data_IF_952637076763
#
_entry.id   IF_952637076763
#
_cell.length_a   1.000
_cell.length_b   1.000
_cell.length_c   1.000
_cell.angle_alpha   90.00
_cell.angle_beta   90.00
_cell.angle_gamma   90.00
#
_symmetry.space_group_name_H-M   'P 1'
#
loop_
_entity.id
_entity.type
_entity.pdbx_description
1 polymer ?
#
# COMPACT_ATOMS: atom_id res chain seq x y z
N UNK A 1 45.47 -14.39 33.04
CA UNK A 1 44.07 -14.59 33.09
C UNK A 1 43.55 -12.87 32.81
N UNK A 2 43.18 -13.05 31.02
CA UNK A 2 42.88 -11.94 30.39
C UNK A 2 41.40 -12.21 29.93
N UNK A 3 40.12 -11.25 30.65
CA UNK A 3 38.99 -11.20 30.84
C UNK A 3 38.83 -10.76 29.35
N UNK A 4 38.02 -11.60 28.35
CA UNK A 4 37.54 -11.20 27.11
C UNK A 4 36.06 -10.19 27.61
N UNK A 5 36.29 -8.94 27.61
CA UNK A 5 34.65 -8.23 27.42
C UNK A 5 34.13 -8.52 26.11
N UNK A 6 32.45 -9.62 26.49
CA UNK A 6 31.99 -9.90 24.97
C UNK A 6 31.31 -7.90 24.57
N UNK A 7 31.94 -7.79 23.33
CA UNK A 7 31.68 -6.71 22.66
C UNK A 7 29.77 -6.68 22.54
N UNK A 8 29.17 -5.67 23.44
CA UNK A 8 27.54 -5.79 22.59
C UNK A 8 27.64 -4.87 21.51
N UNK A 9 27.42 -5.58 19.95
CA UNK A 9 26.94 -5.03 18.86
C UNK A 9 26.06 -4.21 19.53
N UNK A 10 26.21 -2.99 19.65
CA UNK A 10 24.97 -1.72 19.31
C UNK A 10 24.26 -2.12 17.87
N UNK A 11 23.50 -2.84 17.84
CA UNK A 11 23.09 -2.66 16.69
C UNK A 11 22.28 -1.32 16.45
N UNK A 12 22.62 -0.39 15.75
CA UNK A 12 22.45 0.89 15.03
C UNK A 12 21.06 0.91 14.42
N UNK A 13 20.11 1.20 15.60
CA UNK A 13 18.48 1.63 14.99
C UNK A 13 18.35 2.34 14.06
N UNK A 14 18.55 2.70 12.50
CA UNK A 14 18.18 3.24 11.73
C UNK A 14 16.90 3.64 11.47
N UNK A 15 16.45 5.03 11.15
CA UNK A 15 14.95 5.65 10.90
C UNK A 15 15.28 5.62 9.73
N UNK A 16 13.74 5.50 9.25
CA UNK A 16 13.68 5.68 7.37
C UNK A 16 12.53 6.00 7.21
N UNK A 17 11.67 6.22 5.88
CA UNK A 17 11.04 6.94 5.52
C UNK A 17 10.28 6.42 4.52
N UNK A 18 8.86 6.55 4.19
CA UNK A 18 8.17 5.84 2.93
C UNK A 18 7.05 6.71 2.57
N UNK A 19 7.00 6.61 1.79
CA UNK A 19 6.13 7.73 0.82
C UNK A 19 4.88 6.72 0.29
N UNK A 20 3.79 6.12 0.19
CA UNK A 20 2.81 5.66 -1.06
C UNK A 20 1.84 6.64 -1.20
N UNK A 21 1.91 6.62 -3.08
CA UNK A 21 1.22 7.35 -3.42
C UNK A 21 0.22 7.13 -5.19
N UNK A 22 -0.67 6.74 -4.93
CA UNK A 22 -1.74 6.48 -6.22
C UNK A 22 -1.92 7.82 -6.99
N UNK A 23 -1.17 7.94 -8.24
CA UNK A 23 -0.83 9.17 -9.06
C UNK A 23 -1.93 9.73 -9.82
N UNK A 24 -3.12 8.44 -9.71
CA UNK A 24 -4.18 8.84 -10.51
C UNK A 24 -4.40 9.33 -12.21
N UNK A 25 -3.26 8.53 -12.96
CA UNK A 25 -3.28 8.61 -14.27
C UNK A 25 -2.82 9.82 -14.49
N UNK A 26 -2.39 10.66 -13.78
CA UNK A 26 -1.58 12.54 -14.24
C UNK A 26 -0.78 11.84 -14.80
N UNK A 27 -0.35 11.84 -16.15
CA UNK A 27 0.72 11.93 -16.86
C UNK A 27 1.18 13.48 -16.70
N UNK A 28 0.21 14.07 -17.32
CA UNK A 28 0.52 15.52 -17.74
C UNK A 28 1.02 15.98 -16.40
N UNK A 29 0.84 15.41 -15.13
CA UNK A 29 1.62 16.38 -13.78
C UNK A 29 2.54 15.26 -13.26
N UNK A 30 3.43 14.80 -14.14
CA UNK A 30 4.24 13.98 -13.30
C UNK A 30 5.27 14.84 -12.75
N UNK A 31 5.63 15.98 -13.54
CA UNK A 31 6.41 16.75 -13.34
C UNK A 31 6.43 17.34 -11.61
N UNK A 32 5.19 17.77 -11.44
CA UNK A 32 4.31 18.17 -10.33
C UNK A 32 4.01 17.33 -9.37
N UNK A 33 3.74 16.11 -9.59
CA UNK A 33 3.68 15.14 -8.78
C UNK A 33 5.54 14.69 -7.98
N UNK A 34 6.58 14.59 -8.85
CA UNK A 34 7.81 14.17 -7.97
C UNK A 34 8.21 14.92 -7.36
N UNK A 35 7.70 17.00 -8.19
CA UNK A 35 8.43 17.86 -7.10
C UNK A 35 7.67 17.68 -5.95
N UNK A 36 6.67 17.52 -5.60
CA UNK A 36 5.24 17.61 -4.61
C UNK A 36 6.44 16.14 -3.54
N UNK A 37 6.89 14.94 -3.99
CA UNK A 37 7.00 13.57 -3.47
C UNK A 37 8.94 13.93 -2.97
N UNK A 38 9.73 15.07 -3.65
CA UNK A 38 10.71 15.49 -3.51
C UNK A 38 11.10 16.50 -2.24
N UNK A 39 9.56 17.17 -1.84
CA UNK A 39 9.60 18.19 -0.79
C UNK A 39 9.54 17.39 0.35
N UNK A 40 9.07 16.09 0.77
CA UNK A 40 9.34 15.92 1.71
C UNK A 40 10.34 14.74 1.67
N UNK A 41 10.70 14.10 0.69
CA UNK A 41 12.63 13.93 0.90
C UNK A 41 12.22 12.33 1.71
N UNK A 42 11.37 11.82 0.76
CA UNK A 42 10.67 10.12 1.90
C UNK A 42 12.20 9.21 0.97
N UNK A 43 12.60 7.88 2.14
CA UNK A 43 13.67 7.62 1.51
C UNK A 43 13.36 6.12 0.38
N UNK A 44 12.14 5.73 0.46
CA UNK A 44 11.35 5.14 -0.31
C UNK A 44 10.10 5.72 -0.30
N UNK A 45 10.03 5.46 -2.26
CA UNK A 45 8.57 5.93 -2.80
C UNK A 45 7.90 5.30 -3.42
N UNK A 46 6.45 4.74 -3.16
CA UNK A 46 5.53 3.42 -4.06
C UNK A 46 4.55 4.31 -4.96
N UNK A 47 4.58 4.23 -5.99
CA UNK A 47 4.02 4.57 -6.75
C UNK A 47 2.64 3.72 -7.41
N UNK A 48 1.64 3.72 -7.12
CA UNK A 48 0.46 3.38 -8.13
C UNK A 48 0.05 4.16 -8.87
N UNK A 49 -1.47 3.26 -10.21
CA UNK A 49 -1.93 3.98 -11.30
C UNK A 49 -0.71 4.28 -12.10
N UNK A 50 0.44 3.84 -12.46
CA UNK A 50 1.23 4.90 -13.14
C UNK A 50 1.23 3.92 -14.43
N UNK A 51 0.40 4.42 -15.63
CA UNK A 51 0.17 4.00 -17.35
C UNK A 51 1.49 3.65 -18.04
N UNK A 52 1.34 2.58 -18.09
CA UNK A 52 2.75 1.96 -19.07
C UNK A 52 3.52 2.92 -20.08
N UNK A 53 2.78 4.11 -20.42
CA UNK A 53 3.42 5.12 -21.37
C UNK A 53 3.84 5.98 -20.83
N UNK A 54 3.87 6.30 -19.11
CA UNK A 54 4.22 6.73 -18.51
C UNK A 54 5.48 6.63 -17.72
N UNK A 55 5.57 5.42 -17.76
CA UNK A 55 6.79 4.63 -17.01
C UNK A 55 8.15 5.15 -16.98
N UNK A 56 8.68 5.26 -18.45
CA UNK A 56 10.01 5.99 -18.77
C UNK A 56 10.09 7.40 -18.51
N UNK A 57 9.06 8.20 -18.34
CA UNK A 57 8.83 9.81 -17.80
C UNK A 57 8.92 9.53 -16.50
N UNK A 58 7.87 8.89 -15.81
CA UNK A 58 8.45 8.98 -14.16
C UNK A 58 9.56 8.23 -13.87
N UNK A 59 10.23 6.88 -13.99
CA UNK A 59 11.17 6.74 -13.98
C UNK A 59 12.17 7.57 -14.07
N UNK A 60 12.78 8.57 -15.29
CA UNK A 60 13.29 9.74 -15.84
C UNK A 60 13.67 11.00 -14.63
N UNK A 61 12.21 10.93 -14.39
CA UNK A 61 11.84 11.92 -13.04
C UNK A 61 12.52 11.94 -11.74
N UNK A 62 12.40 10.64 -11.30
CA UNK A 62 12.75 9.87 -9.95
C UNK A 62 14.02 9.47 -9.95
N UNK A 63 14.82 9.35 -11.13
CA UNK A 63 16.29 8.75 -11.02
C UNK A 63 17.16 10.48 -10.69
N UNK A 64 16.39 11.44 -11.02
CA UNK A 64 17.24 12.93 -9.94
C UNK A 64 17.49 12.60 -8.55
N UNK A 65 16.61 11.97 -7.68
CA UNK A 65 16.64 11.82 -6.70
C UNK A 65 16.54 10.39 -5.87
N UNK A 66 16.48 9.01 -6.75
CA UNK A 66 16.93 7.95 -6.26
C UNK A 66 17.46 7.12 -7.42
N UNK A 67 18.22 6.31 -6.52
CA UNK A 67 19.50 5.85 -7.86
C UNK A 67 18.96 4.42 -7.87
N UNK A 68 17.85 3.80 -7.07
CA UNK A 68 17.47 2.29 -7.97
C UNK A 68 16.26 2.37 -7.69
N UNK A 69 15.08 2.20 -9.01
CA UNK A 69 14.15 2.34 -9.68
C UNK A 69 13.42 1.29 -10.04
N UNK A 70 12.68 0.90 -10.17
CA UNK A 70 11.95 -0.79 -10.34
C UNK A 70 10.45 -0.18 -10.93
N UNK A 71 10.02 -0.92 -11.87
CA UNK A 71 8.45 -1.26 -12.07
C UNK A 71 7.79 -2.11 -11.85
N UNK A 72 6.87 -2.58 -12.03
CA UNK A 72 5.95 -4.07 -12.34
C UNK A 72 5.88 -4.00 -14.11
N UNK A 73 6.47 -3.32 -14.86
CA UNK A 73 6.16 -3.30 -16.54
C UNK A 73 7.86 -4.04 -16.69
N UNK A 74 8.95 -3.27 -16.12
CA UNK A 74 10.23 -4.31 -15.76
C UNK A 74 10.25 -5.68 -15.56
N UNK A 75 9.01 -6.10 -14.80
CA UNK A 75 8.93 -8.01 -14.41
C UNK A 75 8.20 -8.62 -15.24
N UNK A 76 6.98 -7.74 -16.00
CA UNK A 76 5.78 -8.03 -16.37
C UNK A 76 6.72 -9.00 -17.76
N UNK A 77 6.01 -10.44 -17.77
CA UNK A 77 6.32 -11.34 -18.69
C UNK A 77 5.97 -11.07 -20.07
N UNK A 78 4.69 -10.37 -20.53
CA UNK A 78 4.19 -10.21 -21.61
C UNK A 78 3.05 -8.69 -21.85
N UNK A 79 4.17 -7.86 -22.08
CA UNK A 79 4.02 -6.41 -21.84
C UNK A 79 2.54 -6.25 -22.64
N UNK A 80 1.74 -6.86 -24.23
CA UNK A 80 0.64 -7.39 -24.25
C UNK A 80 -0.37 -7.16 -23.98
N UNK A 81 -0.12 -8.04 -23.02
CA UNK A 81 -1.18 -8.13 -22.28
C UNK A 81 -2.09 -7.11 -21.29
N UNK A 82 -0.94 -6.42 -20.89
CA UNK A 82 -1.50 -5.15 -20.34
C UNK A 82 -2.10 -3.66 -21.02
N UNK A 83 -3.35 -4.39 -21.47
CA UNK A 83 -4.19 -4.03 -22.21
C UNK A 83 -5.20 -2.95 -21.06
N UNK A 84 -6.23 -1.81 -21.52
CA UNK A 84 -7.25 -1.33 -20.66
C UNK A 84 -7.05 -1.35 -19.28
N UNK A 85 -7.87 -2.21 -18.74
CA UNK A 85 -8.11 -2.21 -17.30
C UNK A 85 -6.73 -2.65 -16.83
N UNK A 86 -6.05 -3.01 -16.94
CA UNK A 86 -4.44 -3.55 -17.22
C UNK A 86 -3.39 -3.19 -17.43
N UNK A 87 -3.14 -1.84 -18.07
CA UNK A 87 -2.36 -0.78 -18.40
C UNK A 87 -1.98 0.17 -17.32
N UNK A 88 -2.23 -0.13 -16.20
CA UNK A 88 -2.08 0.28 -14.48
C UNK A 88 -0.96 -0.72 -14.28
N UNK A 89 0.25 0.24 -13.40
CA UNK A 89 1.25 -0.64 -13.13
C UNK A 89 1.89 0.17 -11.92
N UNK A 90 3.03 -0.38 -10.76
CA UNK A 90 3.43 0.30 -9.74
C UNK A 90 4.86 0.69 -10.29
N UNK A 91 5.69 1.70 -9.40
CA UNK A 91 6.90 2.02 -9.23
C UNK A 91 7.49 1.87 -7.81
N UNK A 92 8.59 1.34 -7.30
CA UNK A 92 9.13 1.56 -6.50
C UNK A 92 10.90 2.05 -6.56
N UNK A 93 10.87 3.40 -5.85
CA UNK A 93 12.17 4.04 -6.21
C UNK A 93 12.70 3.79 -4.87
N UNK A 94 13.84 3.87 -4.51
CA UNK A 94 14.53 4.27 -3.36
C UNK A 94 16.12 4.65 -3.86
N UNK A 95 16.89 5.15 -2.70
CA UNK A 95 18.44 5.18 -2.21
C UNK A 95 19.33 3.74 -1.59
N UNK A 96 18.30 3.20 -1.00
CA UNK A 96 18.61 1.84 -0.98
C UNK A 96 18.96 0.72 -1.41
N UNK A 97 19.51 -0.11 -2.07
CA UNK A 97 19.52 -1.20 -2.51
C UNK A 97 18.23 -1.86 -3.07
N UNK A 98 17.77 -2.19 -4.01
CA UNK A 98 16.32 -2.79 -4.18
C UNK A 98 16.80 -4.28 -4.97
N UNK A 99 16.49 -5.18 -4.75
CA UNK A 99 16.13 -6.21 -5.52
C UNK A 99 14.73 -7.15 -5.85
N UNK A 100 14.29 -6.86 -6.91
CA UNK A 100 13.07 -7.71 -7.68
C UNK A 100 12.54 -9.00 -6.67
N UNK A 101 11.30 -9.32 -6.50
CA UNK A 101 11.12 -10.85 -6.45
C UNK A 101 10.12 -10.74 -7.42
N UNK A 102 9.93 -12.32 -7.90
CA UNK A 102 9.28 -12.98 -8.92
C UNK A 102 7.53 -12.09 -9.01
N UNK A 103 7.13 -11.72 -9.53
CA UNK A 103 5.22 -10.92 -9.36
C UNK A 103 4.61 -12.37 -9.12
N UNK A 104 5.15 -13.61 -10.06
CA UNK A 104 4.36 -14.89 -9.55
C UNK A 104 4.01 -15.15 -7.73
N UNK A 105 5.06 -14.89 -7.16
CA UNK A 105 4.76 -15.67 -5.84
C UNK A 105 3.47 -14.56 -5.02
N UNK A 106 2.85 -13.99 -5.81
CA UNK A 106 1.69 -13.81 -4.84
C UNK A 106 0.36 -14.23 -5.28
N UNK A 107 0.73 -15.28 -6.58
CA UNK A 107 -0.67 -15.99 -6.72
C UNK A 107 -2.07 -15.17 -7.15
N UNK A 108 -1.95 -13.71 -7.59
CA UNK A 108 -2.82 -13.16 -7.92
C UNK A 108 -2.99 -12.70 -9.40
N UNK A 109 -4.80 -12.45 -10.02
CA UNK A 109 -4.99 -12.21 -11.18
C UNK A 109 -4.60 -11.73 -11.78
N UNK A 110 -3.85 -10.39 -11.67
CA UNK A 110 -3.23 -9.62 -12.21
C UNK A 110 -1.70 -8.93 -11.39
N UNK A 111 -0.65 -9.60 -11.84
CA UNK A 111 0.58 -9.58 -11.00
C UNK A 111 0.98 -8.33 -11.40
N UNK A 112 0.81 -7.25 -12.87
CA UNK A 112 1.57 -6.23 -12.83
C UNK A 112 0.98 -5.27 -11.36
N UNK A 113 -0.29 -5.88 -10.52
CA UNK A 113 -1.36 -4.97 -9.56
C UNK A 113 0.07 -5.16 -8.13
N UNK A 114 0.88 -5.97 -8.24
CA UNK A 114 1.81 -5.86 -6.15
C UNK A 114 2.96 -6.14 -7.66
N UNK A 115 3.59 -5.15 -6.77
CA UNK A 115 5.09 -5.18 -7.14
C UNK A 115 6.22 -4.98 -5.45
N UNK A 116 6.66 -6.37 -5.68
CA UNK A 116 7.71 -6.74 -4.67
C UNK A 116 9.06 -6.65 -4.47
N UNK A 117 10.04 -6.31 -3.39
CA UNK A 117 11.06 -6.32 -3.96
C UNK A 117 11.84 -6.50 -2.25
N UNK A 118 12.97 -6.93 -2.12
CA UNK A 118 14.10 -6.93 -1.37
C UNK A 118 14.30 -5.42 -0.82
N UNK A 119 14.24 -4.56 0.09
CA UNK A 119 14.93 -3.57 0.50
C UNK A 119 16.02 -3.88 1.83
N UNK A 120 17.47 -3.25 1.15
CA UNK A 120 18.53 -3.67 2.18
C UNK A 120 18.53 -1.87 2.56
N UNK A 121 18.39 -2.30 4.14
CA UNK A 121 18.81 -1.16 4.97
C UNK A 121 19.71 -1.35 5.92
N UNK A 122 21.59 -1.05 5.92
CA UNK A 122 22.57 -1.96 6.71
C UNK A 122 22.50 -2.92 6.84
N UNK A 123 22.25 -3.86 7.40
CA UNK A 123 21.78 -5.45 7.81
C UNK A 123 20.73 -6.04 7.31
N UNK A 124 19.60 -5.31 7.62
CA UNK A 124 18.42 -5.55 7.32
C UNK A 124 17.80 -6.02 6.15
N UNK A 125 17.32 -7.04 6.25
CA UNK A 125 16.26 -7.48 4.46
C UNK A 125 14.82 -6.97 4.63
N UNK A 126 14.20 -5.94 3.72
CA UNK A 126 13.14 -6.11 4.55
C UNK A 126 11.97 -6.24 3.05
N UNK A 127 11.60 -7.23 3.10
CA UNK A 127 10.24 -7.37 2.19
C UNK A 127 9.33 -6.18 2.02
N UNK A 128 9.69 -5.44 0.90
CA UNK A 128 8.78 -4.19 0.84
C UNK A 128 8.02 -4.77 -0.04
N UNK A 129 6.53 -4.19 -0.53
CA UNK A 129 5.69 -4.68 -1.26
C UNK A 129 4.68 -3.24 -1.28
N UNK A 130 3.90 -3.65 -3.03
CA UNK A 130 3.12 -2.05 -3.04
C UNK A 130 1.72 -2.66 -4.08
N UNK A 131 0.78 -2.47 -4.14
CA UNK A 131 -0.18 -2.88 -4.53
C UNK A 131 -1.39 -1.45 -4.82
N UNK A 132 -1.91 -1.76 -6.47
CA UNK A 132 -3.14 -1.22 -6.37
C UNK A 132 -4.20 -2.04 -6.47
N UNK A 133 -4.94 -2.51 -5.65
CA UNK A 133 -6.04 -3.59 -5.68
C UNK A 133 -7.35 -2.76 -6.30
N UNK A 134 -7.79 -3.46 -7.61
CA UNK A 134 -8.79 -3.28 -8.31
C UNK A 134 -10.26 -3.06 -7.97
N UNK A 135 -10.44 -1.89 -8.13
CA UNK A 135 -11.96 -1.57 -7.33
C UNK A 135 -13.10 -2.64 -7.96
N UNK A 136 -13.57 -2.62 -6.93
CA UNK A 136 -14.62 -3.75 -7.14
C UNK A 136 -16.22 -3.06 -7.39
N UNK A 137 -16.17 -1.75 -7.73
CA UNK A 137 -17.23 -1.47 -8.63
C UNK A 137 -17.00 -1.34 -10.22
N UNK A 138 -16.04 -2.00 -10.67
CA UNK A 138 -15.57 -1.94 -11.91
C UNK A 138 -14.58 -3.55 -12.53
N UNK A 139 -14.34 -3.76 -11.34
CA UNK A 139 -13.65 -5.53 -11.64
C UNK A 139 -14.25 -6.34 -11.21
N UNK A 140 -15.41 -6.37 -9.75
CA UNK A 140 -15.48 -7.56 -9.20
C UNK A 140 -14.72 -8.39 -8.79
N UNK A 141 -14.50 -9.58 -8.50
CA UNK A 141 -14.14 -10.50 -7.41
C UNK A 141 -12.75 -10.78 -7.92
N UNK A 142 -12.55 -9.77 -8.91
CA UNK A 142 -10.54 -9.84 -9.26
C UNK A 142 -10.16 -9.11 -7.53
N UNK A 143 -11.14 -7.99 -7.35
CA UNK A 143 -10.37 -7.36 -5.84
C UNK A 143 -10.38 -8.23 -5.45
N UNK A 144 -11.00 -9.27 -4.70
CA UNK A 144 -11.20 -10.21 -3.45
C UNK A 144 -10.15 -11.37 -3.88
N UNK A 145 -9.76 -11.82 -4.94
CA UNK A 145 -8.99 -12.80 -5.20
C UNK A 145 -7.71 -12.09 -5.12
N UNK A 146 -7.42 -10.71 -5.65
CA UNK A 146 -6.15 -10.10 -5.51
C UNK A 146 -5.77 -10.24 -4.05
N UNK A 147 -6.94 -9.30 -2.83
CA UNK A 147 -6.92 -9.21 -1.38
C UNK A 147 -6.21 -10.69 -0.54
N UNK A 148 -7.49 -11.67 -1.17
CA UNK A 148 -6.65 -13.34 -0.62
C UNK A 148 -5.00 -13.72 -1.40
N UNK A 149 -5.12 -13.66 -2.35
CA UNK A 149 -3.77 -14.11 -2.92
C UNK A 149 -2.21 -12.71 -2.05
N UNK A 150 -2.32 -11.89 -1.62
CA UNK A 150 -1.17 -11.14 -1.32
C UNK A 150 -1.69 -11.34 0.53
N UNK A 151 -2.66 -11.76 1.01
CA UNK A 151 -3.01 -12.03 2.37
C UNK A 151 -2.31 -14.04 2.70
N UNK A 152 -2.25 -14.55 2.11
CA UNK A 152 -1.89 -16.02 2.07
C UNK A 152 -0.20 -15.64 1.56
N UNK A 153 0.49 -14.97 1.57
CA UNK A 153 1.46 -15.18 0.81
C UNK A 153 2.25 -13.92 2.24
N UNK A 154 1.56 -13.01 2.64
CA UNK A 154 2.45 -12.19 3.61
C UNK A 154 2.11 -13.39 5.07
N UNK A 155 1.23 -14.28 5.21
CA UNK A 155 1.07 -15.58 6.06
C UNK A 155 1.88 -16.24 6.19
N UNK A 156 2.17 -16.69 5.02
CA UNK A 156 3.54 -17.78 4.34
C UNK A 156 4.57 -17.04 4.86
N UNK A 157 5.19 -16.03 4.55
CA UNK A 157 6.48 -15.30 4.98
C UNK A 157 6.56 -13.87 6.19
N UNK A 158 4.91 -14.53 7.21
CA UNK A 158 4.96 -13.42 8.36
C UNK A 158 6.48 -13.29 9.46
N UNK A 159 7.57 -14.54 9.22
CA UNK A 159 8.52 -14.56 9.81
C UNK A 159 9.67 -13.34 9.14
N UNK A 160 9.51 -12.99 8.52
CA UNK A 160 10.24 -11.80 7.59
C UNK A 160 10.18 -10.20 8.22
N UNK A 161 10.80 -9.33 7.87
CA UNK A 161 10.27 -8.03 7.89
C UNK A 161 9.79 -7.50 6.64
N UNK A 162 8.36 -7.28 6.91
CA UNK A 162 6.92 -6.97 5.63
C UNK A 162 6.62 -5.38 6.19
N UNK A 163 6.80 -5.28 4.84
CA UNK A 163 6.41 -3.40 4.51
C UNK A 163 5.06 -3.79 3.65
N UNK A 164 3.84 -3.53 3.59
CA UNK A 164 2.91 -3.76 2.82
C UNK A 164 2.19 -2.07 2.41
N UNK A 165 2.18 -1.62 1.15
CA UNK A 165 1.77 -0.04 1.07
C UNK A 165 0.88 -0.52 -0.10
N UNK A 166 -0.13 0.74 -0.53
CA UNK A 166 -0.67 1.25 -1.41
C UNK A 166 -1.83 1.14 -1.51
N UNK A 167 -2.77 1.57 -3.30
CA UNK A 167 -4.25 1.56 -2.98
C UNK A 167 -4.96 0.02 -2.63
N UNK A 168 -5.69 0.33 -1.36
CA UNK A 168 -6.38 -1.18 -1.61
C UNK A 168 -8.07 -0.93 -2.22
N UNK A 169 -8.11 -0.17 -2.34
CA UNK A 169 -9.93 0.55 -2.65
C UNK A 169 -10.49 0.02 -1.20
N UNK A 170 -10.59 0.05 0.07
CA UNK A 170 -10.94 -0.64 1.45
C UNK A 170 -10.33 0.22 2.43
N UNK A 171 -11.05 0.27 3.37
CA UNK A 171 -12.62 0.01 3.71
C UNK A 171 -13.91 1.27 3.18
N UNK A 172 -14.93 0.31 3.25
CA UNK A 172 -15.73 1.24 3.15
C UNK A 172 -16.27 2.51 3.83
N UNK A 173 -15.77 2.36 5.29
CA UNK A 173 -15.35 3.25 6.51
C UNK A 173 -14.83 2.79 7.57
N UNK A 174 -14.57 3.49 8.34
CA UNK A 174 -13.85 3.19 9.89
C UNK A 174 -14.47 3.87 10.44
N UNK A 175 -15.35 3.45 11.91
CA UNK A 175 -15.20 4.05 12.74
C UNK A 175 -15.54 3.63 14.45
N UNK A 176 -15.28 4.15 15.55
CA UNK A 176 -15.77 3.54 16.50
C UNK A 176 -16.18 2.72 17.09
N UNK A 177 -17.34 2.56 16.92
CA UNK A 177 -18.32 1.20 17.30
C UNK A 177 -17.90 -0.28 16.32
N UNK A 178 -17.62 0.21 14.98
CA UNK A 178 -17.42 -1.06 14.05
C UNK A 178 -16.29 -1.35 14.00
N UNK A 179 -15.24 -0.22 14.25
CA UNK A 179 -13.37 -0.17 13.54
C UNK A 179 -13.84 -0.25 12.10
N UNK A 180 -13.27 -1.26 11.40
CA UNK A 180 -12.82 -1.39 9.77
C UNK A 180 -14.58 -2.19 9.13
N UNK A 181 -15.29 -0.84 8.14
CA UNK A 181 -16.72 -1.41 7.44
C UNK A 181 -16.60 -2.02 6.28
N UNK A 182 -16.34 -3.27 5.55
CA UNK A 182 -16.41 -3.47 4.68
C UNK A 182 -17.72 -2.87 3.34
N UNK A 183 -17.36 -3.22 2.08
CA UNK A 183 -18.47 -2.82 1.36
C UNK A 183 -19.30 -3.72 0.84
N UNK A 184 -19.14 -5.05 1.24
CA UNK A 184 -20.11 -6.14 1.79
C UNK A 184 -21.34 -5.98 3.00
N UNK A 185 -21.06 -4.90 3.84
CA UNK A 185 -21.37 -4.80 5.20
C UNK A 185 -22.22 -3.56 4.76
N UNK A 186 -23.87 -3.34 5.96
CA UNK A 186 -24.69 -2.23 5.86
C UNK A 186 -24.48 -2.29 7.36
N UNK A 187 -24.74 -0.87 7.70
CA UNK A 187 -24.72 -0.12 8.75
C UNK A 187 -26.31 0.05 8.93
N UNK A 188 -26.91 -0.95 9.85
CA UNK A 188 -28.45 -1.15 10.07
C UNK A 188 -28.57 0.09 11.11
N UNK A 189 -29.96 0.34 11.70
CA UNK A 189 -30.58 1.57 12.29
C UNK A 189 -30.65 1.32 13.91
N UNK A 190 -29.81 0.54 14.28
CA UNK A 190 -28.54 1.05 15.21
C UNK A 190 -27.61 0.76 15.46
N UNK A 191 -26.91 1.26 14.27
CA UNK A 191 -25.26 1.87 13.86
C UNK A 191 -24.44 0.42 13.94
N UNK A 192 -24.95 -0.67 13.78
CA UNK A 192 -24.01 -1.84 13.85
C UNK A 192 -23.96 -2.32 12.22
N UNK A 193 -22.42 -2.57 12.21
CA UNK A 193 -22.24 -3.56 10.45
C UNK A 193 -22.62 -4.97 10.44
N UNK A 194 -23.60 -5.21 9.35
CA UNK A 194 -23.81 -6.71 9.29
C UNK A 194 -23.77 -7.09 7.98
N UNK A 195 -22.54 -8.18 7.56
CA UNK A 195 -22.63 -8.36 6.43
C UNK A 195 -23.63 -8.89 5.68
N UNK A 196 -24.07 -8.64 3.95
CA UNK A 196 -25.05 -9.47 3.26
C UNK A 196 -24.66 -10.83 3.24
N UNK A 197 -25.79 -11.62 2.64
CA UNK A 197 -25.56 -12.89 2.56
C UNK A 197 -25.22 -12.76 1.26
N UNK A 198 -25.72 -11.72 0.33
CA UNK A 198 -24.67 -11.67 -1.57
C UNK A 198 -24.34 -10.22 -1.93
N UNK A 199 -23.09 -10.31 -2.57
CA UNK A 199 -22.80 -9.40 -2.67
C UNK A 199 -22.00 -9.62 -4.16
N UNK A 200 -22.33 -8.99 -5.22
CA UNK A 200 -21.74 -8.54 -6.04
C UNK A 200 -21.54 -9.77 -6.67
N UNK A 201 -22.78 -10.60 -7.12
CA UNK A 201 -23.07 -11.90 -7.64
C UNK A 201 -22.44 -13.01 -6.88
N UNK A 202 -21.85 -12.62 -5.61
CA UNK A 202 -21.41 -13.88 -4.95
C UNK A 202 -21.69 -13.75 -3.78
N UNK A 203 -20.93 -14.52 -2.52
CA UNK A 203 -21.01 -14.39 -0.50
C UNK A 203 -20.69 -13.17 -0.71
N UNK A 204 -21.24 -12.35 0.30
CA UNK A 204 -21.01 -11.11 1.26
C UNK A 204 -20.32 -11.39 1.86
N UNK A 205 -19.77 -12.59 2.56
CA UNK A 205 -18.98 -13.16 3.80
C UNK A 205 -17.36 -13.32 3.57
N UNK A 206 -17.39 -13.72 2.18
CA UNK A 206 -15.75 -14.02 1.48
C UNK A 206 -15.21 -12.77 1.55
N UNK A 207 -16.47 -11.81 0.50
CA UNK A 207 -15.99 -10.23 0.06
C UNK A 207 -15.64 -9.99 1.75
N UNK A 208 -16.77 -9.75 2.69
CA UNK A 208 -16.14 -9.37 3.90
C UNK A 208 -14.82 -9.67 4.23
N UNK A 209 -14.90 -11.21 4.52
CA UNK A 209 -13.35 -11.65 4.82
C UNK A 209 -12.40 -11.24 4.16
N UNK A 210 -12.36 -11.37 2.91
CA UNK A 210 -11.10 -10.64 2.11
C UNK A 210 -10.70 -9.71 2.10
N UNK A 211 -11.27 -8.42 2.15
CA UNK A 211 -11.17 -6.97 2.82
C UNK A 211 -10.52 -7.07 3.97
N UNK A 212 -11.47 -7.83 4.99
CA UNK A 212 -10.67 -7.65 6.23
C UNK A 212 -9.67 -8.61 6.65
N UNK A 213 -9.19 -9.06 6.15
CA UNK A 213 -8.19 -9.73 6.11
C UNK A 213 -6.98 -9.32 5.80
N UNK A 214 -6.81 -8.54 4.93
CA UNK A 214 -5.61 -7.24 4.96
C UNK A 214 -5.99 -5.96 5.73
N UNK A 215 -7.06 -5.52 6.05
CA UNK A 215 -6.68 -4.35 6.88
C UNK A 215 -6.82 -4.49 8.07
N UNK A 216 -7.27 -5.83 8.55
CA UNK A 216 -7.53 -6.26 10.08
C UNK A 216 -6.52 -6.76 10.39
N UNK A 217 -6.93 -8.25 9.66
CA UNK A 217 -6.25 -9.68 9.96
C UNK A 217 -5.21 -9.84 9.59
N UNK A 218 -4.24 -9.00 9.03
CA UNK A 218 -2.75 -9.19 8.89
C UNK A 218 -2.20 -9.01 10.42
N UNK A 219 -2.63 -8.51 11.03
CA UNK A 219 -2.32 -8.28 12.52
C UNK A 219 -2.05 -9.65 12.95
N UNK A 220 -2.87 -10.76 12.91
CA UNK A 220 -2.96 -12.14 13.39
C UNK A 220 -1.06 -12.82 13.19
N UNK A 221 -0.44 -12.15 11.92
CA UNK A 221 0.69 -12.44 11.87
C UNK A 221 1.89 -11.38 12.02
N UNK A 222 1.45 -10.30 12.92
CA UNK A 222 2.27 -9.65 13.29
C UNK A 222 2.74 -8.10 12.47
N UNK A 223 1.55 -8.25 11.54
CA UNK A 223 1.67 -7.02 10.88
C UNK A 223 0.75 -5.72 10.73
N UNK A 224 0.42 -4.52 11.18
CA UNK A 224 -0.07 -4.03 11.92
C UNK A 224 -0.36 -2.52 10.65
N UNK A 225 -1.56 -2.27 10.60
CA UNK A 225 -2.04 -1.01 9.92
C UNK A 225 -1.15 -0.02 10.56
N UNK A 226 -0.14 0.83 10.28
CA UNK A 226 1.18 2.16 10.64
C UNK A 226 -0.01 2.99 10.90
N UNK A 227 -0.50 3.39 10.46
CA UNK A 227 -1.55 4.71 11.00
C UNK A 227 -1.96 4.79 11.92
N UNK A 228 -3.14 3.41 12.25
CA UNK A 228 -3.93 2.78 13.19
C UNK A 228 -3.33 2.57 14.47
N UNK A 229 -1.67 1.87 14.26
CA UNK A 229 -1.09 2.01 15.39
C UNK A 229 -0.49 3.03 16.06
N UNK A 230 -0.68 4.32 15.42
CA UNK A 230 -0.77 5.39 16.14
C UNK A 230 -2.02 6.20 16.64
N UNK A 231 -3.15 6.09 15.95
CA UNK A 231 -3.92 6.64 16.27
C UNK A 231 -5.27 5.48 15.66
N UNK A 232 -6.56 5.96 16.96
CA UNK A 232 -7.35 5.22 17.22
C UNK A 232 -8.40 5.26 15.76
N UNK A 233 -9.63 4.74 15.65
CA UNK A 233 -10.61 4.80 14.88
C UNK A 233 -11.87 6.41 15.26
N UNK A 234 -11.20 6.75 16.20
CA UNK A 234 -11.89 8.47 16.46
C UNK A 234 -11.19 9.44 15.40
N UNK A 235 -9.46 9.50 15.14
CA UNK A 235 -9.27 10.44 14.36
C UNK A 235 -9.60 10.18 12.99
N UNK A 236 -10.41 10.93 12.03
CA UNK A 236 -10.81 10.93 10.84
C UNK A 236 -9.63 11.72 9.97
N UNK A 237 -8.99 11.31 9.32
CA UNK A 237 -8.49 10.76 8.40
C UNK A 237 -8.64 10.86 6.90
N UNK A 238 -7.75 10.49 5.61
CA UNK A 238 -8.23 10.01 4.12
C UNK A 238 -7.43 10.52 3.30
N UNK A 239 -7.42 9.43 2.35
CA UNK A 239 -6.52 9.18 1.67
C UNK A 239 -7.37 9.45 0.33
N UNK A 240 -8.22 9.52 -0.30
CA UNK A 240 -9.45 9.57 -1.19
C UNK A 240 -10.67 10.67 -0.64
N UNK A 241 -10.92 11.22 -1.71
CA UNK A 241 -12.13 12.17 -1.82
C UNK A 241 -13.12 12.37 -2.84
N UNK A 242 -14.46 12.15 -2.51
CA UNK A 242 -15.28 12.02 -3.65
C UNK A 242 -17.01 13.20 -3.78
N UNK A 243 -16.75 14.11 -4.41
CA UNK A 243 -17.48 15.25 -4.51
C UNK A 243 -18.98 14.35 -4.57
N UNK A 244 -19.76 14.31 -4.25
CA UNK A 244 -21.45 13.40 -4.78
C UNK A 244 -22.15 14.59 -4.27
N UNK A 245 -22.97 15.88 -5.33
CA UNK A 245 -23.52 16.89 -4.56
C UNK A 245 -23.36 17.44 -3.78
N UNK A 246 -24.75 16.90 -2.51
CA UNK A 246 -24.61 18.05 -1.34
C UNK A 246 -23.69 16.72 -0.09
N UNK A 247 -22.80 15.88 -0.49
CA UNK A 247 -22.06 15.04 0.56
C UNK A 247 -20.33 15.21 -0.38
N UNK A 248 -19.45 14.82 0.58
CA UNK A 248 -18.19 14.96 0.60
C UNK A 248 -17.83 13.27 1.10
N UNK A 249 -17.95 12.44 0.13
CA UNK A 249 -17.11 10.89 0.71
C UNK A 249 -15.83 11.15 0.88
N UNK A 250 -15.31 10.95 1.94
CA UNK A 250 -13.56 10.71 2.09
C UNK A 250 -13.58 8.89 2.87
N UNK A 251 -12.72 8.83 2.06
CA UNK A 251 -12.35 6.90 2.78
C UNK A 251 -10.43 7.11 2.98
N UNK A 252 -9.85 5.97 3.74
CA UNK A 252 -9.07 5.82 3.91
C UNK A 252 -8.16 4.19 3.07
N UNK A 253 -8.21 5.05 1.68
CA UNK A 253 -8.10 3.61 0.69
C UNK A 253 -6.58 3.44 0.63
N UNK A 254 -5.61 4.31 0.67
CA UNK A 254 -4.15 4.37 1.10
C UNK A 254 -3.83 3.64 2.48
N UNK A 255 -2.88 2.09 2.36
CA UNK A 255 -2.74 1.89 3.61
C UNK A 255 -0.90 1.92 3.43
N UNK A 256 -0.12 1.71 5.03
CA UNK A 256 0.45 1.02 5.04
C UNK A 256 0.58 0.01 6.15
N UNK A 257 1.11 -1.25 5.77
CA UNK A 257 0.90 -2.43 7.13
C UNK A 257 2.33 -2.62 7.20
N UNK A 258 2.95 -2.77 8.51
CA UNK A 258 4.31 -3.12 8.68
C UNK A 258 4.40 -4.05 9.73
N UNK A 259 5.18 -5.33 9.93
CA UNK A 259 5.82 -5.94 10.53
C UNK A 259 5.99 -5.34 11.63
N UNK A 260 5.27 -5.74 13.61
CA UNK A 260 5.44 -5.46 14.62
C UNK A 260 6.75 -5.07 14.88
N UNK A 261 7.88 -5.49 14.26
CA UNK A 261 9.31 -5.49 14.58
C UNK A 261 9.62 -4.01 14.56
N UNK A 262 9.12 -3.35 12.86
CA UNK A 262 8.98 -1.92 13.10
C UNK A 262 8.46 -0.85 14.39
N UNK A 263 9.17 -0.48 14.55
CA UNK A 263 8.77 1.26 15.79
C UNK A 263 8.39 1.85 14.84
N UNK A 264 7.10 2.47 14.53
CA UNK A 264 6.05 3.28 13.61
C UNK A 264 6.63 4.50 14.84
N UNK A 265 7.28 5.90 13.84
CA UNK A 265 7.64 7.03 14.82
C UNK A 265 6.58 8.18 14.18
N UNK A 266 6.22 8.04 12.97
CA UNK A 266 4.96 8.98 12.61
C UNK A 266 4.13 8.14 11.25
N UNK A 267 3.01 8.49 11.09
CA UNK A 267 2.46 8.51 9.65
C UNK A 267 1.34 9.75 9.60
N UNK A 268 1.17 9.92 8.13
CA UNK A 268 0.10 11.20 8.09
C UNK A 268 -0.07 11.09 6.81
N UNK A 269 -1.19 11.58 6.47
CA UNK A 269 -1.51 11.90 4.55
C UNK A 269 -0.94 13.29 4.31
N UNK A 270 -0.78 13.64 3.51
CA UNK A 270 0.15 14.89 2.98
C UNK A 270 -0.89 15.27 2.17
N UNK A 271 -2.18 15.89 2.32
CA UNK A 271 -3.56 16.24 1.40
C UNK A 271 -2.66 17.54 0.76
N UNK A 272 -3.09 16.56 -1.27
CA UNK A 272 -2.15 17.59 -1.85
C UNK A 272 -3.59 18.80 -2.92
N UNK A 273 -2.97 19.02 -4.20
CA UNK A 273 -4.11 19.80 -4.86
C UNK A 273 -4.91 18.50 -5.64
N UNK A 274 -6.00 18.73 -5.78
CA UNK A 274 -6.69 17.59 -7.25
C UNK A 274 -6.30 17.59 -8.20
N UNK A 275 -5.48 18.48 -8.43
CA UNK A 275 -4.70 18.45 -10.04
C UNK A 275 -3.73 17.78 -10.20
N UNK A 276 -3.36 17.04 -8.94
CA UNK A 276 -2.35 16.33 -8.85
C UNK A 276 -2.71 14.67 -9.03
N UNK A 277 -3.46 14.54 -7.84
CA UNK A 277 -4.31 13.14 -7.61
C UNK A 277 -5.45 13.03 -7.00
N UNK A 278 -6.40 12.38 -7.36
CA UNK A 278 -7.53 12.63 -6.13
C UNK A 278 -7.42 11.51 -4.55
N UNK A 279 -6.08 11.09 -4.92
CA UNK A 279 -5.76 10.39 -3.56
C UNK A 279 -4.42 11.08 -3.15
N UNK A 280 -4.64 11.39 -1.27
CA UNK A 280 -3.51 12.30 -0.61
C UNK A 280 -2.70 11.15 -0.85
N UNK A 281 -1.01 11.55 -0.76
CA UNK A 281 -0.07 10.04 -0.31
C UNK A 281 -0.03 10.24 1.33
N UNK A 282 0.24 8.97 1.45
CA UNK A 282 0.70 8.79 2.98
C UNK A 282 2.40 8.37 3.38
N UNK A 283 2.47 8.96 4.10
CA UNK A 283 4.00 9.34 4.41
C UNK A 283 4.08 8.55 5.95
N UNK A 284 5.01 7.24 6.33
CA UNK A 284 4.71 6.68 7.33
C UNK A 284 6.90 7.02 7.20
N UNK A 285 7.42 7.40 9.36
CA UNK A 285 8.74 6.80 9.43
C UNK A 285 8.65 5.77 10.40
N UNK A 286 9.45 5.09 9.77
CA UNK A 286 9.97 4.10 10.17
C UNK A 286 11.17 3.54 11.50
N UNK A 287 11.37 3.15 12.52
CA UNK A 287 12.86 2.55 12.99
C UNK A 287 13.06 0.88 12.71
N UNK A 288 14.11 0.58 12.59
CA UNK A 288 14.46 -1.03 12.74
C UNK A 288 14.61 -1.37 13.86
#
# INVERSE_FOLDING_TARGET
MTKRVKGYKFILMREFSCLTWNTAKRIKYSEEQVNFINSFKPDVVALQEVLINSDKKLKKLLSTNYKNIISSFDLAPDLNILTKKRMFGQIIASNFKLEPNDPKDFNVPWQERVLSVRLFIDNSEIYFHTTHIPPGSGNGWIKIETLEGIYERLKENRDNLNILCGDFNTPKEEDLKNGMVSFAQRINDRGEAKVRNSFRGGEGVRWDKGERGIIVGLKEFGIEDSFRKLFSYDVKDYSWKFNRKDNVIKRRFDHFFASEKFKVLNAKYLHNEKKLSDHSPLMVKYKT
#
